data_IF_856999945837
#
_entry.id   IF_856999945837
#
_cell.length_a   1.000
_cell.length_b   1.000
_cell.length_c   1.000
_cell.angle_alpha   90.00
_cell.angle_beta   90.00
_cell.angle_gamma   90.00
#
_symmetry.space_group_name_H-M   'P 1'
#
loop_
_entity.id
_entity.type
_entity.pdbx_description
1 polymer ?
#
# COMPACT_ATOMS: atom_id res chain seq x y z
N UNK A 1 7.18 -27.57 12.20
CA UNK A 1 6.04 -26.42 12.23
C UNK A 1 6.88 -24.96 12.60
N UNK A 2 7.06 -24.80 10.93
CA UNK A 2 7.87 -23.70 10.79
C UNK A 2 7.61 -22.94 9.21
N UNK A 3 7.09 -23.54 8.36
CA UNK A 3 5.98 -23.72 6.78
C UNK A 3 4.87 -22.72 6.81
N UNK A 4 4.52 -21.95 7.69
CA UNK A 4 3.11 -21.55 8.10
C UNK A 4 3.24 -19.38 8.66
N UNK A 5 4.32 -19.19 8.57
CA UNK A 5 4.64 -18.07 9.04
C UNK A 5 5.53 -16.91 8.21
N UNK A 6 6.21 -17.42 7.50
CA UNK A 6 7.00 -16.47 6.32
C UNK A 6 7.17 -16.20 5.80
N UNK A 7 6.26 -16.55 4.71
CA UNK A 7 6.10 -16.54 2.76
C UNK A 7 5.66 -14.71 3.08
N UNK A 8 4.12 -14.34 4.14
CA UNK A 8 3.53 -13.08 3.82
C UNK A 8 4.85 -11.76 4.43
N UNK A 9 5.65 -12.44 5.35
CA UNK A 9 6.74 -11.10 5.72
C UNK A 9 7.88 -10.82 4.61
N UNK A 10 8.28 -12.19 4.15
CA UNK A 10 9.27 -12.14 3.31
C UNK A 10 8.55 -11.41 1.78
N UNK A 11 7.48 -11.10 1.47
CA UNK A 11 7.40 -11.01 0.67
C UNK A 11 7.27 -9.09 0.61
N UNK A 12 6.56 -8.37 1.95
CA UNK A 12 6.27 -7.28 2.03
C UNK A 12 7.69 -6.39 2.49
N UNK A 13 8.36 -7.37 2.83
CA UNK A 13 10.44 -7.25 3.23
C UNK A 13 10.70 -7.02 1.70
N UNK A 14 10.57 -7.34 1.09
CA UNK A 14 11.17 -7.34 -0.41
C UNK A 14 10.53 -6.01 -1.36
N UNK A 15 8.82 -5.95 -0.87
CA UNK A 15 8.36 -4.30 -2.02
C UNK A 15 8.70 -3.26 -0.78
N UNK A 16 8.98 -3.72 0.82
CA UNK A 16 9.40 -2.46 1.09
C UNK A 16 10.92 -1.77 1.03
N UNK A 17 11.67 -2.82 1.01
CA UNK A 17 13.09 -2.36 0.35
C UNK A 17 13.42 -1.71 -0.81
N UNK A 18 12.44 -2.61 -1.78
CA UNK A 18 12.40 -2.29 -3.53
C UNK A 18 12.46 -0.94 -3.36
N UNK A 19 10.81 -0.19 -2.76
CA UNK A 19 10.47 1.21 -2.93
C UNK A 19 10.95 2.20 -1.80
N UNK A 20 11.54 1.37 -1.15
CA UNK A 20 12.80 2.30 -0.36
C UNK A 20 13.68 2.71 -0.83
N UNK A 21 14.85 1.64 -1.80
CA UNK A 21 15.78 2.23 -2.59
C UNK A 21 15.28 2.97 -3.59
N UNK A 22 13.73 2.91 -4.29
CA UNK A 22 13.47 3.38 -5.63
C UNK A 22 13.13 4.85 -4.76
N UNK A 23 12.15 5.13 -3.63
CA UNK A 23 11.82 6.62 -3.08
C UNK A 23 13.75 7.15 -2.60
N UNK A 24 14.43 6.54 -2.23
CA UNK A 24 15.89 7.40 -1.92
C UNK A 24 16.18 7.83 -3.36
N UNK A 25 16.53 7.02 -4.43
CA UNK A 25 17.47 7.12 -5.85
C UNK A 25 16.40 8.51 -6.32
N UNK A 26 15.19 8.96 -6.00
CA UNK A 26 14.60 9.90 -6.49
C UNK A 26 14.29 10.70 -5.56
N UNK A 27 14.84 11.11 -4.18
CA UNK A 27 14.58 12.00 -2.94
C UNK A 27 13.31 12.24 -2.61
N UNK A 28 12.32 11.51 -2.33
CA UNK A 28 11.03 11.32 -2.36
C UNK A 28 10.43 10.35 -0.87
N UNK A 29 11.69 10.40 -0.38
CA UNK A 29 11.53 8.87 0.90
C UNK A 29 10.78 9.73 2.00
N UNK A 30 10.59 10.93 2.51
CA UNK A 30 9.64 11.86 3.36
C UNK A 30 8.11 11.85 2.68
N UNK A 31 8.10 11.76 1.59
CA UNK A 31 6.96 11.93 1.02
C UNK A 31 6.23 10.36 0.89
N UNK A 32 6.93 9.43 0.29
CA UNK A 32 6.60 8.29 0.05
C UNK A 32 6.18 7.65 1.29
N UNK A 33 6.61 8.07 2.42
CA UNK A 33 6.46 7.69 3.67
C UNK A 33 5.23 8.54 4.34
N UNK A 34 5.29 9.22 4.01
CA UNK A 34 3.59 9.75 4.65
C UNK A 34 2.76 9.68 3.86
N UNK A 35 2.40 9.10 2.86
CA UNK A 35 1.57 8.75 1.94
C UNK A 35 0.97 7.37 2.02
N UNK A 36 2.19 6.14 2.20
CA UNK A 36 1.77 5.24 2.97
C UNK A 36 1.39 5.21 4.42
N UNK A 37 2.07 6.14 5.10
CA UNK A 37 0.95 6.65 6.58
C UNK A 37 -0.61 6.90 6.58
N UNK A 38 -0.33 7.42 5.54
CA UNK A 38 -2.27 8.29 5.18
C UNK A 38 -2.69 7.25 4.63
N UNK A 39 -2.52 6.56 4.00
CA UNK A 39 -3.22 5.55 3.05
C UNK A 39 -3.41 4.45 4.88
N UNK A 40 -2.46 3.76 4.93
CA UNK A 40 -2.47 2.92 6.50
C UNK A 40 -4.06 3.69 7.25
N UNK A 41 -3.39 5.05 7.49
CA UNK A 41 -4.61 5.10 8.94
C UNK A 41 -6.17 5.56 7.88
N UNK A 42 -6.12 5.56 6.68
CA UNK A 42 -7.48 5.22 6.38
C UNK A 42 -8.19 4.06 6.16
N UNK A 43 -7.35 3.21 5.87
CA UNK A 43 -7.12 1.93 5.99
C UNK A 43 -7.55 1.43 7.29
N UNK A 44 -6.84 1.93 8.40
CA UNK A 44 -7.46 1.32 9.26
C UNK A 44 -8.61 2.39 10.28
N UNK A 45 -8.78 3.54 10.11
CA UNK A 45 -9.81 4.42 10.64
C UNK A 45 -11.17 3.57 9.56
N UNK A 46 -11.55 2.86 8.77
CA UNK A 46 -12.66 2.57 7.82
C UNK A 46 -12.14 0.95 7.80
N UNK A 47 -13.30 0.40 8.61
CA UNK A 47 -13.84 -1.46 8.70
C UNK A 47 -13.80 -2.12 7.32
N UNK A 48 -14.80 -1.07 6.49
CA UNK A 48 -15.46 -1.50 5.35
C UNK A 48 -13.97 -1.61 4.35
N UNK A 49 -13.33 -0.52 4.06
CA UNK A 49 -12.22 -0.59 3.44
C UNK A 49 -11.51 -1.70 3.91
N UNK A 50 -10.90 -2.18 4.90
CA UNK A 50 -10.48 -3.06 5.56
C UNK A 50 -10.77 -4.41 4.72
N UNK A 51 -12.35 -4.70 5.20
CA UNK A 51 -12.13 -6.20 4.42
C UNK A 51 -12.70 -5.97 3.06
N UNK A 52 -12.79 -4.96 2.44
CA UNK A 52 -12.52 -4.63 0.58
C UNK A 52 -11.57 -5.38 -0.01
N UNK A 53 -9.78 -4.57 0.96
CA UNK A 53 -8.99 -4.83 0.22
C UNK A 53 -8.41 -6.39 0.70
N UNK A 54 -8.86 -7.27 1.52
CA UNK A 54 -9.08 -8.37 2.17
C UNK A 54 -9.80 -9.43 1.11
N UNK A 55 -10.86 -9.02 0.65
CA UNK A 55 -12.06 -9.84 0.11
C UNK A 55 -11.16 -10.34 -1.08
N UNK A 56 -11.32 -11.78 -1.18
CA UNK A 56 -10.90 -12.56 -2.37
C UNK A 56 -11.91 -12.57 -3.53
N UNK A 57 -12.98 -11.60 -3.14
CA UNK A 57 -14.43 -11.96 -3.86
C UNK A 57 -14.86 -10.59 -5.23
N UNK A 58 -13.81 -9.82 -4.73
CA UNK A 58 -13.77 -8.35 -4.93
C UNK A 58 -12.41 -8.44 -6.32
N UNK A 59 -12.69 -7.76 -7.45
CA UNK A 59 -11.07 -8.15 -8.21
C UNK A 59 -10.24 -7.07 -8.41
N UNK A 60 -9.29 -7.33 -8.63
CA UNK A 60 -7.66 -6.23 -7.85
C UNK A 60 -8.19 -5.19 -9.16
N UNK A 61 -8.45 -4.86 -9.90
CA UNK A 61 -9.18 -3.87 -10.51
C UNK A 61 -10.16 -2.71 -9.73
N UNK A 62 -11.07 -3.63 -9.86
CA UNK A 62 -12.14 -2.64 -8.52
C UNK A 62 -11.60 -2.34 -7.22
N UNK A 63 -10.67 -3.06 -6.77
CA UNK A 63 -9.78 -2.21 -5.61
C UNK A 63 -9.44 -1.50 -5.99
N UNK A 64 -8.04 -1.60 -6.67
CA UNK A 64 -7.54 -0.60 -7.42
C UNK A 64 -7.90 0.48 -7.51
N UNK A 65 -9.30 0.70 -8.39
CA UNK A 65 -9.82 1.94 -8.85
C UNK A 65 -10.48 2.82 -7.05
N UNK A 66 -11.26 1.92 -6.22
CA UNK A 66 -11.75 2.29 -5.18
C UNK A 66 -10.42 2.81 -4.09
N UNK A 67 -9.56 2.44 -4.28
CA UNK A 67 -8.77 2.67 -3.33
C UNK A 67 -7.63 4.25 -3.91
N UNK A 68 -7.58 4.46 -5.26
CA UNK A 68 -7.39 5.16 -6.10
C UNK A 68 -8.15 6.74 -6.05
N UNK A 69 -9.72 6.20 -6.07
CA UNK A 69 -11.09 7.15 -5.46
C UNK A 69 -10.67 7.47 -4.31
N UNK A 70 -10.81 7.23 -3.36
CA UNK A 70 -10.73 7.48 -2.24
C UNK A 70 -8.96 8.65 -1.72
N UNK A 71 -8.30 7.89 -2.31
CA UNK A 71 -6.95 8.69 -2.43
C UNK A 71 -6.50 9.61 -2.74
N UNK A 72 -7.87 10.08 -3.90
CA UNK A 72 -7.24 11.26 -4.95
C UNK A 72 -7.44 13.02 -4.42
N UNK A 73 -8.20 12.63 -2.92
CA UNK A 73 -8.10 13.81 -2.15
C UNK A 73 -6.96 14.39 -1.89
N UNK A 74 -6.18 12.96 -1.35
CA UNK A 74 -4.71 13.08 -0.69
C UNK A 74 -4.03 13.09 -2.21
N UNK A 75 -2.51 14.35 -1.88
CA UNK A 75 -1.98 14.83 -2.93
C UNK A 75 -0.41 13.47 -2.52
N UNK A 76 -1.41 12.86 -2.87
CA UNK A 76 0.22 11.26 -2.99
C UNK A 76 1.27 11.80 -4.45
N UNK A 77 2.31 11.25 -4.01
CA UNK A 77 2.88 11.07 -4.89
C UNK A 77 3.02 10.35 -5.75
N UNK A 78 3.84 10.56 -7.30
CA UNK A 78 3.55 9.49 -8.41
C UNK A 78 4.15 7.72 -7.53
N UNK A 79 5.27 7.85 -7.59
CA UNK A 79 6.01 6.41 -6.80
C UNK A 79 4.85 5.92 -5.86
N UNK A 80 4.46 6.81 -5.31
CA UNK A 80 3.47 5.77 -4.68
C UNK A 80 2.36 5.67 -4.96
N UNK A 81 1.31 6.51 -6.22
CA UNK A 81 0.52 5.46 -7.19
C UNK A 81 0.94 4.23 -7.93
N UNK A 82 2.00 4.70 -8.13
CA UNK A 82 2.48 3.72 -9.20
C UNK A 82 2.86 2.14 -8.30
N UNK A 83 3.31 2.18 -6.74
CA UNK A 83 3.24 1.33 -5.95
C UNK A 83 1.96 0.37 -5.81
N UNK A 84 1.06 1.27 -5.44
CA UNK A 84 -0.68 0.65 -5.33
C UNK A 84 -0.82 0.10 -6.32
#
# INVERSE_FOLDING_TARGET
MASQLISGDLISDRYALALYDLASENKVIDLVLDNLQSIQEVINKNRELKLLVKSPLIFSNDKLEILLKIMSKQNLNELSITFL
#
